data_IF_595657047706
#
_entry.id   IF_595657047706
#
_cell.length_a   1.000
_cell.length_b   1.000
_cell.length_c   1.000
_cell.angle_alpha   90.00
_cell.angle_beta   90.00
_cell.angle_gamma   90.00
#
_symmetry.space_group_name_H-M   'P 1'
#
loop_
_entity.id
_entity.type
_entity.pdbx_description
1 polymer ?
#
# COMPACT_ATOMS: atom_id res chain seq x y z
N UNK A 1 22.68 10.37 11.32
CA UNK A 1 21.38 9.35 10.81
C UNK A 1 21.26 10.22 9.58
N UNK A 2 21.44 9.39 8.28
CA UNK A 2 20.92 9.99 7.44
C UNK A 2 19.25 9.86 7.29
N UNK A 3 18.45 10.73 7.51
CA UNK A 3 17.16 10.72 6.45
C UNK A 3 17.49 10.81 5.29
N UNK A 4 18.30 9.46 5.14
CA UNK A 4 17.36 8.67 3.46
C UNK A 4 15.80 9.43 3.68
N UNK A 5 15.23 10.53 2.66
CA UNK A 5 14.21 10.40 2.24
C UNK A 5 13.15 9.54 1.01
N UNK A 6 13.32 8.79 2.18
CA UNK A 6 12.83 7.29 1.61
C UNK A 6 11.28 7.48 0.95
N UNK A 7 11.25 8.17 -0.22
CA UNK A 7 9.95 8.22 -1.39
C UNK A 7 8.92 6.83 -0.38
N UNK A 8 7.84 7.19 -0.31
CA UNK A 8 6.76 6.23 -0.10
C UNK A 8 6.38 5.50 -1.22
N UNK A 9 6.34 4.12 -1.49
CA UNK A 9 6.03 3.53 -2.54
C UNK A 9 4.39 3.90 -3.18
N UNK A 10 4.16 3.88 -4.11
CA UNK A 10 2.74 3.98 -4.45
C UNK A 10 2.53 2.77 -5.70
N UNK A 11 1.18 2.43 -5.36
CA UNK A 11 0.55 1.04 -6.22
C UNK A 11 -0.59 1.26 -6.53
N UNK A 12 -1.04 1.12 -7.53
CA UNK A 12 -2.54 1.21 -8.55
C UNK A 12 -2.51 -0.01 -8.19
N UNK A 13 -4.03 -0.44 -7.74
CA UNK A 13 -4.88 -1.46 -7.25
C UNK A 13 -6.23 -1.78 -8.05
N UNK A 14 -6.39 -2.23 -8.39
CA UNK A 14 -8.07 -2.81 -8.87
C UNK A 14 -8.99 -2.52 -7.67
N UNK A 15 -9.97 -1.87 -7.34
CA UNK A 15 -10.79 -2.05 -6.33
C UNK A 15 -11.45 -3.50 -6.08
N UNK A 16 -11.85 -4.08 -6.83
CA UNK A 16 -11.79 -5.66 -6.61
C UNK A 16 -10.96 -6.48 -5.92
N UNK A 17 -9.43 -5.96 -6.03
CA UNK A 17 -8.44 -6.60 -4.87
C UNK A 17 -8.26 -5.85 -3.67
N UNK A 18 -8.87 -4.72 -3.21
CA UNK A 18 -8.80 -4.06 -2.20
C UNK A 18 -9.19 -4.85 -0.64
N UNK A 19 -10.30 -5.34 -1.26
CA UNK A 19 -11.00 -6.22 -0.23
C UNK A 19 -10.00 -7.43 0.17
N UNK A 20 -9.35 -7.99 -0.93
CA UNK A 20 -8.52 -8.72 -0.19
C UNK A 20 -7.27 -8.47 0.63
N UNK A 21 -6.79 -7.29 0.33
CA UNK A 21 -5.79 -6.62 0.96
C UNK A 21 -6.10 -6.19 2.48
N UNK A 22 -7.40 -5.29 2.41
CA UNK A 22 -7.94 -5.47 3.71
C UNK A 22 -8.25 -6.41 4.50
N UNK A 23 -8.42 -7.64 4.00
CA UNK A 23 -9.20 -8.99 4.59
C UNK A 23 -10.50 -8.22 5.54
N UNK A 24 -10.96 -9.66 6.08
CA UNK A 24 -12.18 -9.54 6.99
C UNK A 24 -12.02 -8.44 7.91
N UNK A 25 -12.84 -7.17 8.03
CA UNK A 25 -12.52 -6.29 9.07
C UNK A 25 -11.09 -5.48 9.27
N UNK A 26 -10.64 -5.63 8.27
CA UNK A 26 -9.35 -5.15 8.22
C UNK A 26 -8.03 -6.05 8.73
N UNK A 27 -8.48 -7.38 9.14
CA UNK A 27 -7.52 -8.32 9.39
C UNK A 27 -6.06 -8.82 8.92
N UNK A 28 -5.98 -8.14 7.35
CA UNK A 28 -4.85 -8.81 6.82
C UNK A 28 -3.80 -7.27 6.50
N UNK A 29 -4.33 -6.09 6.40
CA UNK A 29 -3.59 -4.70 6.02
C UNK A 29 -3.26 -4.19 7.65
N UNK A 30 -3.67 -4.72 8.86
CA UNK A 30 -3.08 -4.38 10.27
C UNK A 30 -2.33 -5.75 10.55
N UNK A 31 -2.10 -6.98 10.04
CA UNK A 31 -1.38 -7.70 9.99
C UNK A 31 0.27 -7.55 9.28
N UNK A 32 -0.27 -6.70 7.94
CA UNK A 32 0.62 -6.23 7.43
C UNK A 32 1.91 -5.14 7.74
N UNK A 33 1.23 -4.66 8.33
CA UNK A 33 1.54 -3.27 9.54
C UNK A 33 2.52 -3.68 10.31
N UNK A 34 1.85 -4.42 11.06
CA UNK A 34 2.22 -5.04 12.39
C UNK A 34 3.53 -6.45 11.80
N UNK A 35 3.66 -7.02 11.16
CA UNK A 35 4.70 -7.82 10.38
C UNK A 35 6.26 -6.97 10.10
N UNK A 36 5.49 -6.23 8.83
CA UNK A 36 6.25 -5.03 7.97
C UNK A 36 7.27 -3.85 9.15
N UNK A 37 6.13 -3.57 9.94
CA UNK A 37 6.75 -2.21 10.30
C UNK A 37 5.82 -0.97 9.56
N UNK A 38 5.47 -1.54 8.47
CA UNK A 38 5.63 -0.28 6.96
C UNK A 38 3.56 0.18 7.40
N UNK A 39 3.91 1.78 7.29
CA UNK A 39 2.77 2.62 7.34
C UNK A 39 1.99 2.00 5.95
N UNK A 40 0.52 1.38 5.69
CA UNK A 40 0.04 1.24 4.50
C UNK A 40 -1.15 2.18 4.49
N UNK A 41 -1.51 3.19 3.38
CA UNK A 41 -2.50 3.72 3.50
C UNK A 41 -3.23 3.28 1.79
N UNK A 42 -4.45 3.84 1.81
CA UNK A 42 -5.42 3.31 0.62
C UNK A 42 -6.45 4.84 0.31
N UNK A 43 -6.25 5.45 -1.15
CA UNK A 43 -6.77 6.60 -1.51
C UNK A 43 -7.76 6.16 -2.15
N UNK A 44 -9.09 6.54 -2.18
CA UNK A 44 -9.96 6.34 -3.06
C UNK A 44 -9.90 7.51 -4.21
N UNK A 45 -10.66 7.38 -4.85
CA UNK A 45 -10.94 8.46 -6.61
C UNK A 45 -10.36 9.36 -6.66
N UNK A 46 -10.37 10.54 -5.59
CA UNK A 46 -9.97 11.64 -5.62
C UNK A 46 -8.59 12.28 -5.27
N UNK A 47 -7.33 11.14 -5.34
CA UNK A 47 -5.94 11.20 -5.03
C UNK A 47 -5.13 10.65 -6.27
N UNK A 48 -6.14 10.09 -7.35
CA UNK A 48 -5.52 8.64 -8.17
C UNK A 48 -4.79 9.68 -9.41
N UNK A 49 -3.39 9.60 -9.48
CA UNK A 49 -2.76 10.04 -10.71
C UNK A 49 -3.63 10.12 -11.89
N UNK A 50 -3.21 10.71 -12.79
CA UNK A 50 -3.86 10.83 -14.55
C UNK A 50 -4.07 9.31 -15.17
N UNK A 51 -2.94 9.02 -14.81
CA UNK A 51 -2.46 7.34 -15.57
C UNK A 51 -3.71 5.90 -15.03
N UNK A 52 -4.25 6.40 -14.09
CA UNK A 52 -4.97 5.40 -13.11
C UNK A 52 -6.32 5.10 -14.31
N UNK A 53 -6.92 3.73 -13.67
CA UNK A 53 -8.31 3.82 -14.30
C UNK A 53 -8.97 4.61 -13.35
N UNK A 54 -10.26 4.29 -13.70
CA UNK A 54 -11.55 4.77 -12.91
C UNK A 54 -11.84 3.59 -11.73
N UNK A 55 -11.39 2.79 -11.89
CA UNK A 55 -11.47 1.65 -10.97
C UNK A 55 -9.90 1.18 -10.30
N UNK A 56 -9.23 1.94 -10.20
CA UNK A 56 -8.07 1.96 -9.47
C UNK A 56 -8.24 2.67 -7.99
N UNK A 57 -7.72 2.16 -7.28
CA UNK A 57 -7.25 2.71 -5.93
C UNK A 57 -5.38 2.86 -5.19
N UNK A 58 -4.96 4.08 -5.12
CA UNK A 58 -3.67 4.39 -4.41
C UNK A 58 -3.77 3.26 -3.57
N UNK A 59 -2.30 2.81 -3.46
CA UNK A 59 -2.17 2.56 -2.06
C UNK A 59 -0.92 3.26 -1.84
N UNK A 60 -0.60 3.15 -1.30
CA UNK A 60 0.62 3.99 -0.74
C UNK A 60 1.55 3.02 0.82
N UNK A 61 2.80 2.74 0.63
CA UNK A 61 3.54 1.84 1.68
C UNK A 61 4.38 2.94 2.36
N UNK A 62 4.84 3.33 3.52
CA UNK A 62 5.80 4.15 3.50
C UNK A 62 6.46 3.45 4.93
N UNK A 63 7.66 4.45 5.34
CA UNK A 63 8.29 3.52 6.73
C UNK A 63 8.82 2.07 6.86
N UNK A 64 8.84 1.14 5.30
CA UNK A 64 9.62 -0.03 5.24
C UNK A 64 10.66 -0.19 5.75
N UNK A 65 11.37 -1.00 7.27
CA UNK A 65 12.25 -1.24 7.42
C UNK A 65 13.03 -1.97 6.48
N UNK A 66 12.55 -2.75 5.85
CA UNK A 66 12.74 -4.24 4.46
C UNK A 66 12.51 -3.40 2.97
N UNK A 67 13.71 -3.14 2.37
CA UNK A 67 12.81 -2.50 0.86
C UNK A 67 12.53 -3.25 0.39
N UNK A 68 12.25 -4.93 0.51
CA UNK A 68 11.86 -5.43 -0.89
C UNK A 68 11.33 -6.77 -1.18
N UNK A 69 10.35 -7.05 0.15
CA UNK A 69 9.69 -8.38 0.34
C UNK A 69 8.49 -8.61 0.21
N UNK A 70 7.75 -6.75 -0.26
CA UNK A 70 6.26 -7.06 -0.89
C UNK A 70 6.03 -7.76 -2.17
N UNK A 71 7.53 -7.93 -2.81
CA UNK A 71 6.84 -8.52 -4.25
C UNK A 71 7.18 -10.18 -3.94
N UNK A 72 7.29 -10.31 -2.57
CA UNK A 72 7.12 -12.11 -2.68
C UNK A 72 5.16 -12.63 -1.80
N UNK A 73 4.63 -11.31 -2.12
CA UNK A 73 3.27 -11.56 -1.40
C UNK A 73 2.24 -11.54 -2.52
N UNK A 74 2.62 -11.30 -3.96
CA UNK A 74 1.77 -11.48 -5.24
C UNK A 74 2.16 -12.32 -5.89
#
# INVERSE_FOLDING_TARGET
MDKSSVAPARLLIPSQHIGCLLGKGGSIIAEMRKITGAGIRIFGNEQIPRCAQRNDEMVQVYNSYYPVSLLSLF
#
